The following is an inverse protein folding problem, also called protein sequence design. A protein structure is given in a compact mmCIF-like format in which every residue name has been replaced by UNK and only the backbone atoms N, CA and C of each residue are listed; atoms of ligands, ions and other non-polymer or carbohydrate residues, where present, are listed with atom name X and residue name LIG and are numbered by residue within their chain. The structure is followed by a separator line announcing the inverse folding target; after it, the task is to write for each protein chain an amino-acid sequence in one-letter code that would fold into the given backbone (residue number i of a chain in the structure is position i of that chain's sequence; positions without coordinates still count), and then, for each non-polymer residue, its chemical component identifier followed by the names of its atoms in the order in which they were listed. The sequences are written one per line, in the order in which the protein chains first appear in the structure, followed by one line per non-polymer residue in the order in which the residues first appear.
data_IF_124949062691
#
_entry.id   IF_124949062691
#
_cell.length_a   1.000
_cell.length_b   1.000
_cell.length_c   1.000
_cell.angle_alpha   90.00
_cell.angle_beta   90.00
_cell.angle_gamma   90.00
#
_symmetry.space_group_name_H-M   'P 1'
#
loop_
_entity.id
_entity.type
_entity.pdbx_description
1 polymer ?
#
# COMPACT_ATOMS: atom_id res chain seq x y z
N UNK A 1 38.60 -24.32 -20.20
CA UNK A 1 38.49 -24.60 -19.20
C UNK A 1 37.76 -23.03 -18.79
N UNK A 2 36.49 -23.08 -18.63
CA UNK A 2 35.65 -22.22 -17.86
C UNK A 2 34.51 -21.97 -17.33
N UNK A 3 34.34 -22.95 -16.69
CA UNK A 3 32.68 -23.57 -15.08
C UNK A 3 32.90 -22.67 -14.46
N UNK A 4 33.72 -22.01 -13.62
CA UNK A 4 33.44 -21.48 -12.64
C UNK A 4 32.75 -20.58 -12.32
N UNK A 5 32.97 -19.54 -13.43
CA UNK A 5 32.67 -17.98 -13.43
C UNK A 5 31.18 -18.74 -13.47
N UNK A 6 30.57 -18.63 -14.53
CA UNK A 6 28.98 -19.08 -15.00
C UNK A 6 28.35 -19.87 -13.78
N UNK A 7 29.11 -20.73 -12.92
CA UNK A 7 28.04 -21.15 -11.82
C UNK A 7 28.12 -19.79 -10.50
N UNK A 8 28.77 -18.78 -10.60
CA UNK A 8 28.81 -17.92 -9.51
C UNK A 8 28.01 -16.77 -9.59
N UNK A 9 27.86 -16.33 -11.35
CA UNK A 9 27.05 -15.51 -11.39
C UNK A 9 25.70 -16.46 -11.44
N UNK A 10 25.53 -17.53 -11.69
CA UNK A 10 23.77 -18.11 -11.65
C UNK A 10 23.75 -17.84 -10.10
N UNK A 11 24.08 -18.22 -9.19
CA UNK A 11 24.51 -18.15 -7.72
C UNK A 11 24.38 -16.96 -7.13
N UNK A 12 24.94 -15.67 -7.95
CA UNK A 12 24.86 -14.22 -7.29
C UNK A 12 23.34 -13.70 -7.89
N UNK A 13 22.77 -14.90 -8.92
CA UNK A 13 21.14 -14.17 -9.61
C UNK A 13 20.54 -14.40 -8.95
N UNK A 14 20.80 -15.86 -8.45
CA UNK A 14 19.41 -16.74 -7.56
C UNK A 14 19.46 -15.78 -6.00
N UNK A 15 20.22 -15.59 -6.27
CA UNK A 15 20.71 -14.70 -4.10
C UNK A 15 19.68 -13.58 -4.40
N UNK A 16 20.01 -12.74 -5.71
CA UNK A 16 19.45 -11.34 -5.66
C UNK A 16 17.70 -11.52 -6.17
N UNK A 17 17.12 -12.41 -6.80
CA UNK A 17 15.97 -13.05 -7.08
C UNK A 17 15.46 -13.86 -5.31
N UNK A 18 16.14 -13.81 -4.55
CA UNK A 18 15.72 -14.28 -3.25
C UNK A 18 15.55 -13.06 -2.27
N UNK A 19 15.83 -12.73 -2.37
CA UNK A 19 16.56 -11.10 -1.25
C UNK A 19 15.21 -10.30 -1.88
N UNK A 20 15.29 -10.11 -3.49
CA UNK A 20 14.13 -9.36 -3.71
C UNK A 20 12.74 -10.04 -3.32
N UNK A 21 12.39 -10.76 -3.41
CA UNK A 21 11.13 -11.70 -3.00
C UNK A 21 10.99 -11.55 -1.60
N UNK A 22 12.41 -12.00 -0.61
CA UNK A 22 12.01 -11.66 0.86
C UNK A 22 11.60 -10.19 1.03
N UNK A 23 12.51 -9.38 0.32
CA UNK A 23 12.24 -7.72 0.34
C UNK A 23 10.82 -7.26 0.31
N UNK A 24 9.69 -7.82 -0.43
CA UNK A 24 8.53 -7.82 -1.50
C UNK A 24 7.56 -8.43 0.01
N UNK A 25 8.06 -9.52 0.51
CA UNK A 25 7.21 -10.36 1.64
C UNK A 25 7.15 -9.05 2.89
N UNK A 26 8.71 -8.46 2.77
CA UNK A 26 8.40 -7.53 3.81
C UNK A 26 7.28 -6.73 4.08
N UNK A 27 7.80 -5.52 2.92
CA UNK A 27 6.87 -4.61 2.38
C UNK A 27 5.11 -4.95 2.49
N UNK A 28 4.84 -5.71 1.87
CA UNK A 28 3.69 -6.55 2.24
C UNK A 28 2.98 -6.61 3.42
N UNK A 29 4.16 -7.34 4.05
CA UNK A 29 3.51 -7.38 5.45
C UNK A 29 3.47 -6.23 6.20
N UNK A 30 4.33 -5.33 6.16
CA UNK A 30 4.28 -3.21 6.52
C UNK A 30 3.02 -3.05 5.75
N UNK A 31 2.77 -3.25 5.11
CA UNK A 31 1.75 -2.36 4.48
C UNK A 31 0.56 -3.16 4.63
N UNK A 32 0.09 -4.02 4.93
CA UNK A 32 -0.65 -4.48 5.33
C UNK A 32 -1.27 -4.61 6.93
N UNK A 33 -0.05 -4.21 7.94
CA UNK A 33 -0.21 -4.37 8.81
C UNK A 33 -0.82 -2.35 8.91
N UNK A 34 0.06 -1.80 8.85
CA UNK A 34 -0.07 -0.27 8.33
C UNK A 34 -1.86 -0.25 8.06
N UNK A 35 -2.14 -0.78 6.96
CA UNK A 35 -3.47 -0.60 6.19
C UNK A 35 -4.27 -1.26 7.29
N UNK A 36 -4.02 -2.60 8.02
CA UNK A 36 -5.18 -2.98 8.83
C UNK A 36 -4.95 -1.93 10.36
N UNK A 37 -4.02 -1.75 10.43
CA UNK A 37 -4.30 -0.57 12.09
C UNK A 37 -5.00 1.00 11.45
N UNK A 38 -5.05 1.32 10.48
CA UNK A 38 -5.55 2.51 9.78
C UNK A 38 -7.50 2.02 9.91
N UNK A 39 -7.67 0.79 9.70
CA UNK A 39 -8.99 0.56 9.77
C UNK A 39 -9.89 0.21 10.78
N UNK A 40 -9.08 -0.52 11.81
CA UNK A 40 -9.62 -0.73 13.03
C UNK A 40 -9.83 0.42 13.60
N UNK A 41 -8.94 1.38 13.79
CA UNK A 41 -8.79 3.11 14.25
C UNK A 41 -9.86 3.37 13.84
N UNK A 42 -10.10 3.46 12.63
CA UNK A 42 -10.90 4.69 12.29
C UNK A 42 -12.63 4.20 12.16
N UNK A 43 -12.56 2.31 12.40
CA UNK A 43 -13.96 1.87 13.16
C UNK A 43 -14.03 2.55 14.08
N UNK A 44 -13.32 2.44 15.22
CA UNK A 44 -12.93 2.84 16.62
C UNK A 44 -13.70 4.46 16.90
N UNK A 45 -13.26 5.29 16.28
CA UNK A 45 -13.29 6.70 15.90
C UNK A 45 -14.28 7.21 15.18
N UNK A 46 -15.25 6.30 14.62
CA UNK A 46 -16.18 6.85 14.08
C UNK A 46 -15.91 7.43 12.88
N UNK A 47 -14.67 7.28 12.38
CA UNK A 47 -14.52 7.37 11.05
C UNK A 47 -14.55 7.06 9.78
N UNK A 48 -16.48 7.16 9.87
CA UNK A 48 -16.42 5.95 8.66
C UNK A 48 -16.44 6.41 7.18
N UNK A 49 -16.73 7.91 6.88
CA UNK A 49 -15.88 8.43 5.66
C UNK A 49 -14.96 8.33 4.97
N UNK A 50 -14.09 8.78 6.05
CA UNK A 50 -12.64 8.22 5.50
C UNK A 50 -12.48 6.79 5.31
N UNK A 51 -13.14 5.80 6.02
CA UNK A 51 -12.90 4.57 5.72
C UNK A 51 -13.88 4.18 4.29
N UNK A 52 -14.98 4.90 4.26
CA UNK A 52 -15.48 4.63 2.46
C UNK A 52 -15.08 4.96 1.69
N UNK A 53 -14.25 7.07 1.77
CA UNK A 53 -13.45 6.87 0.97
C UNK A 53 -12.19 6.17 0.49
N UNK A 54 -11.52 6.04 1.49
CA UNK A 54 -10.54 4.62 1.10
C UNK A 54 -10.83 3.25 0.41
N UNK A 55 -11.96 2.59 0.52
CA UNK A 55 -12.01 1.62 0.04
C UNK A 55 -12.33 1.93 -1.66
N UNK A 56 -13.49 3.47 -1.64
CA UNK A 56 -13.70 3.62 -3.34
C UNK A 56 -12.18 3.92 -3.89
N UNK A 57 -11.39 5.08 -3.25
CA UNK A 57 -9.91 4.78 -4.06
C UNK A 57 -8.93 3.67 -4.52
N UNK A 58 -9.32 3.06 -3.16
CA UNK A 58 -7.94 1.95 -3.48
C UNK A 58 -8.69 0.69 -3.89
N UNK A 59 -9.76 0.10 -3.96
CA UNK A 59 -10.67 -1.19 -4.10
C UNK A 59 -11.03 -1.31 -5.19
N UNK A 60 -12.00 0.06 -5.20
CA UNK A 60 -12.99 0.51 -6.37
C UNK A 60 -11.85 1.07 -7.68
N UNK A 61 -11.27 1.82 -6.96
CA UNK A 61 -10.27 2.35 -8.00
C UNK A 61 -10.92 3.69 -8.75
N UNK A 62 -12.06 4.53 -7.86
CA UNK A 62 -13.04 5.44 -8.69
C UNK A 62 -12.17 6.45 -8.28
N UNK A 63 -12.32 7.38 -9.79
CA UNK A 63 -11.98 8.84 -9.03
C UNK A 63 -12.69 10.21 -8.51
N UNK A 64 -11.48 10.84 -7.83
CA UNK A 64 -12.02 11.83 -6.92
C UNK A 64 -13.62 12.26 -7.02
N UNK A 65 -13.87 12.69 -8.20
CA UNK A 65 -15.33 13.23 -8.57
C UNK A 65 -16.44 11.95 -8.54
N UNK A 66 -16.18 11.09 -8.71
CA UNK A 66 -17.34 9.77 -8.88
C UNK A 66 -17.22 9.36 -6.66
N UNK A 67 -16.14 9.48 -6.44
CA UNK A 67 -15.89 9.31 -5.03
C UNK A 67 -16.78 10.58 -4.37
N UNK A 68 -16.51 11.97 -4.23
CA UNK A 68 -17.16 12.92 -3.73
C UNK A 68 -18.75 13.11 -4.23
N UNK A 69 -19.04 12.51 -5.08
CA UNK A 69 -20.79 12.15 -5.55
C UNK A 69 -21.20 11.50 -4.74
N UNK A 70 -20.95 9.92 -4.63
CA UNK A 70 -20.72 8.73 -4.09
C UNK A 70 -21.25 9.04 -2.23
N UNK A 71 -20.33 10.15 -2.01
CA UNK A 71 -20.11 10.46 -0.27
C UNK A 71 -20.47 11.69 0.37
N UNK A 72 -21.28 12.56 -1.43
CA UNK A 72 -21.91 13.95 -0.79
C UNK A 72 -21.01 14.33 -0.43
N UNK A 73 -19.42 14.75 -0.69
CA UNK A 73 -18.68 15.31 0.15
C UNK A 73 -17.98 16.25 -1.27
N UNK A 74 -17.33 17.32 -0.94
CA UNK A 74 -16.30 18.14 -2.05
C UNK A 74 -14.95 16.80 -2.14
N UNK A 75 -14.83 17.20 -3.76
CA UNK A 75 -13.58 16.87 -4.44
C UNK A 75 -12.29 16.70 -3.47
N UNK A 76 -12.19 18.07 -3.26
CA UNK A 76 -11.27 18.69 -1.94
C UNK A 76 -10.90 17.88 -1.18
N UNK A 77 -11.95 17.45 -0.29
CA UNK A 77 -11.97 16.40 0.77
C UNK A 77 -11.47 15.15 0.46
N UNK A 78 -12.07 14.70 -0.62
CA UNK A 78 -11.79 13.34 -1.41
C UNK A 78 -10.26 13.19 -1.31
N UNK A 79 -9.82 14.22 -1.42
CA UNK A 79 -8.20 14.88 -2.29
C UNK A 79 -7.91 14.58 -1.02
N UNK A 80 -8.45 14.85 0.45
CA UNK A 80 -7.10 15.35 1.48
C UNK A 80 -7.35 14.11 2.07
N UNK A 81 -8.58 13.17 1.80
CA UNK A 81 -8.06 11.60 2.48
C UNK A 81 -7.55 10.74 1.67
N UNK A 82 -7.00 11.29 0.65
CA UNK A 82 -6.76 10.30 -0.75
C UNK A 82 -4.94 10.69 0.22
N UNK A 83 -4.50 12.38 -0.20
CA UNK A 83 -3.31 12.31 0.64
C UNK A 83 -2.86 11.56 2.11
N UNK A 84 -3.94 11.74 2.70
CA UNK A 84 -3.43 11.21 4.15
C UNK A 84 -3.05 9.94 3.99
N UNK A 85 -4.13 9.28 3.27
CA UNK A 85 -4.14 7.56 3.63
C UNK A 85 -2.62 7.11 3.10
N UNK A 86 -2.42 7.85 1.13
CA UNK A 86 -1.30 7.57 0.56
C UNK A 86 -0.04 7.71 1.76
N UNK A 87 -0.10 9.06 2.61
CA UNK A 87 1.05 9.38 3.55
C UNK A 87 1.76 8.42 4.47
N UNK A 88 0.43 7.72 5.26
CA UNK A 88 0.32 6.84 5.98
C UNK A 88 1.17 5.52 5.61
N UNK A 89 0.52 5.14 4.38
CA UNK A 89 1.09 3.95 3.54
C UNK A 89 2.78 3.73 2.77
N UNK A 90 2.82 5.22 3.26
CA UNK A 90 4.46 5.80 2.86
C UNK A 90 5.42 5.22 3.59
N UNK A 91 4.91 5.29 5.06
CA UNK A 91 5.52 5.51 6.38
C UNK A 91 6.28 4.09 6.47
N UNK A 92 7.46 3.74 6.53
CA UNK A 92 7.96 2.68 7.35
C UNK A 92 7.54 1.88 8.40
N UNK A 93 6.89 0.51 8.85
CA UNK A 93 6.58 0.42 10.19
C UNK A 93 7.27 0.82 10.94
N UNK A 94 7.14 1.14 11.95
CA UNK A 94 7.94 1.17 13.14
C UNK A 94 8.33 -0.01 13.87
#
# INVERSE_FOLDING_TARGET
SGVPEYADLKARVASSIARSAEQHRRDSLALESVLRNLIVSWKQRGEWERLKCAELLLVRSWPNQQVARSLGISEQAVANHKHFIIQKLRQPPA
#
